data_IF_236732625511
#
_entry.id   IF_236732625511
#
_cell.length_a   1.000
_cell.length_b   1.000
_cell.length_c   1.000
_cell.angle_alpha   90.00
_cell.angle_beta   90.00
_cell.angle_gamma   90.00
#
_symmetry.space_group_name_H-M   'P 1'
#
loop_
_entity.id
_entity.type
_entity.pdbx_description
1 polymer ?
#
# COMPACT_ATOMS: atom_id res chain seq x y z
N UNK A 1 0.65 29.50 -15.52
CA UNK A 1 0.20 29.42 -14.23
C UNK A 1 0.24 27.86 -14.09
N UNK A 2 0.34 27.03 -12.74
CA UNK A 2 -0.05 26.02 -12.93
C UNK A 2 -1.17 25.85 -11.80
N UNK A 3 -1.69 25.03 -12.88
CA UNK A 3 -3.50 24.52 -11.50
C UNK A 3 -3.24 23.15 -11.24
N UNK A 4 -3.35 22.87 -10.09
CA UNK A 4 -3.55 21.78 -9.51
C UNK A 4 -5.15 21.14 -9.46
N UNK A 5 -5.09 19.86 -9.49
CA UNK A 5 -6.15 19.41 -8.77
C UNK A 5 -6.47 17.74 -8.40
N UNK A 6 -7.13 17.53 -7.19
CA UNK A 6 -6.56 16.60 -6.66
C UNK A 6 -7.28 15.06 -7.87
N UNK A 7 -5.97 14.30 -7.49
CA UNK A 7 -6.75 12.91 -8.50
C UNK A 7 -7.06 12.00 -7.58
N UNK A 8 -8.62 10.86 -8.27
CA UNK A 8 -8.79 9.90 -7.27
C UNK A 8 -7.88 8.59 -7.87
N UNK A 9 -6.81 8.85 -7.71
CA UNK A 9 -5.55 8.00 -7.56
C UNK A 9 -5.27 7.47 -6.50
N UNK A 10 -5.24 6.45 -5.52
CA UNK A 10 -4.75 6.04 -4.33
C UNK A 10 -3.42 5.14 -4.72
N UNK A 11 -2.63 5.09 -4.19
CA UNK A 11 -1.68 4.29 -4.11
C UNK A 11 -1.27 3.38 -2.99
N UNK A 12 -1.54 2.38 -2.08
CA UNK A 12 -1.94 0.97 -1.78
C UNK A 12 -0.60 -0.34 -1.52
N UNK A 13 -0.56 -0.35 -0.01
CA UNK A 13 0.11 -1.67 -0.06
C UNK A 13 -0.59 -2.63 0.45
N UNK A 14 -1.26 -2.97 -0.57
CA UNK A 14 -1.89 -4.91 -0.26
C UNK A 14 -1.68 -6.18 0.45
N UNK A 15 -1.61 -6.38 1.16
CA UNK A 15 -1.05 -7.45 2.48
C UNK A 15 -2.03 -9.01 1.91
N UNK A 16 -1.13 -10.09 1.50
CA UNK A 16 -1.92 -11.15 1.48
C UNK A 16 -2.63 -12.09 2.75
N UNK A 17 -3.55 -11.65 2.61
CA UNK A 17 -4.00 -12.46 3.94
C UNK A 17 -4.60 -14.20 3.98
N UNK A 18 -4.36 -14.46 2.65
CA UNK A 18 -4.62 -16.29 2.82
C UNK A 18 -3.53 -16.49 3.26
N UNK A 19 -2.41 -16.54 2.97
CA UNK A 19 -1.39 -16.98 3.05
C UNK A 19 -0.28 -16.43 3.58
N UNK A 20 1.14 -17.26 4.57
CA UNK A 20 2.38 -15.98 4.51
C UNK A 20 2.05 -15.37 5.88
N UNK A 21 3.33 -14.60 5.87
CA UNK A 21 3.69 -13.83 7.25
C UNK A 21 2.00 -12.93 7.22
N UNK A 22 1.31 -12.15 6.67
CA UNK A 22 0.54 -11.54 6.45
C UNK A 22 -1.08 -12.34 6.41
N UNK A 23 -1.10 -13.71 6.52
CA UNK A 23 -2.19 -14.47 7.34
C UNK A 23 -2.39 -14.15 8.58
N UNK A 24 -1.57 -13.91 9.19
CA UNK A 24 -1.99 -13.39 10.83
C UNK A 24 -2.19 -11.75 10.47
N UNK A 25 -3.34 -11.55 11.53
CA UNK A 25 -3.81 -10.07 11.63
C UNK A 25 -2.93 -9.10 12.67
N UNK A 26 -2.12 -9.72 13.06
CA UNK A 26 -0.93 -8.85 14.22
C UNK A 26 0.42 -8.65 13.34
N UNK A 27 0.34 -9.49 11.92
CA UNK A 27 1.71 -9.15 11.17
C UNK A 27 1.21 -7.93 10.45
N UNK A 28 0.07 -8.00 9.82
CA UNK A 28 -0.62 -6.91 9.19
C UNK A 28 -0.48 -5.90 9.78
N UNK A 29 -1.15 -5.79 11.45
CA UNK A 29 -1.22 -4.34 11.87
C UNK A 29 0.20 -3.92 12.24
N UNK A 30 1.33 -4.74 12.36
CA UNK A 30 2.63 -4.08 12.43
C UNK A 30 3.28 -3.82 11.47
N UNK A 31 2.87 -4.45 10.05
CA UNK A 31 3.20 -3.70 8.96
C UNK A 31 2.66 -2.19 8.84
N UNK A 32 1.23 -2.23 8.85
CA UNK A 32 0.01 -1.22 8.83
C UNK A 32 1.41 -0.08 9.83
N UNK A 33 1.63 -0.48 11.27
CA UNK A 33 1.98 0.83 11.87
C UNK A 33 3.57 0.88 11.42
N UNK A 34 4.46 0.13 10.67
CA UNK A 34 5.59 0.67 10.32
C UNK A 34 5.08 1.82 9.28
N UNK A 35 4.39 1.67 8.69
CA UNK A 35 4.27 2.93 7.56
C UNK A 35 4.28 3.91 7.70
N UNK A 36 5.15 4.93 7.42
CA UNK A 36 4.82 6.71 7.54
C UNK A 36 4.58 7.10 5.76
N UNK A 37 3.54 7.31 6.22
CA UNK A 37 2.92 8.02 4.76
C UNK A 37 3.48 9.41 4.87
N UNK A 38 3.62 10.12 5.70
CA UNK A 38 4.22 11.59 5.27
C UNK A 38 5.78 11.42 4.83
N UNK A 39 6.54 10.57 5.49
CA UNK A 39 7.93 10.84 5.00
C UNK A 39 7.90 10.48 3.47
N UNK A 40 6.84 9.40 2.96
CA UNK A 40 6.91 9.26 1.42
C UNK A 40 6.34 10.29 1.05
N UNK A 41 5.14 11.30 1.34
CA UNK A 41 4.75 12.15 0.39
C UNK A 41 5.94 13.42 0.61
N UNK A 42 6.53 13.48 1.58
CA UNK A 42 7.84 14.52 1.40
C UNK A 42 8.70 14.51 0.85
N UNK A 43 9.46 12.91 0.77
CA UNK A 43 10.02 12.21 0.07
C UNK A 43 9.79 11.93 -1.41
N UNK A 44 9.10 11.27 -1.70
CA UNK A 44 8.85 10.29 -2.52
C UNK A 44 8.04 11.25 -4.07
N UNK A 45 6.71 11.54 -3.26
CA UNK A 45 6.42 12.51 -4.30
C UNK A 45 6.49 14.70 -4.12
N UNK A 46 7.74 14.45 -3.23
CA UNK A 46 8.14 15.69 -3.10
C UNK A 46 7.03 16.90 -2.94
N UNK A 47 6.16 16.12 -1.73
CA UNK A 47 5.25 17.35 -1.42
C UNK A 47 3.64 17.42 -1.97
N UNK A 48 4.13 16.24 -2.96
CA UNK A 48 2.86 16.35 -4.29
C UNK A 48 1.55 15.20 -4.23
N UNK A 49 1.09 14.63 -3.26
CA UNK A 49 0.94 13.79 -2.82
C UNK A 49 -0.45 14.02 -1.56
N UNK A 50 -0.88 13.47 -1.13
CA UNK A 50 -1.86 13.59 0.04
C UNK A 50 -1.64 12.11 0.94
N UNK A 51 -1.73 12.35 2.06
CA UNK A 51 -1.60 11.42 3.23
C UNK A 51 -2.89 10.58 3.29
N UNK A 52 -3.21 9.08 2.56
CA UNK A 52 -4.34 8.62 2.64
C UNK A 52 -5.11 8.13 3.87
N UNK A 53 -6.74 9.02 3.85
CA UNK A 53 -7.07 8.48 5.52
C UNK A 53 -7.90 7.13 4.49
N UNK A 54 -8.03 6.24 3.77
CA UNK A 54 -8.69 5.57 3.23
C UNK A 54 -8.50 5.24 2.37
N UNK A 55 -9.01 4.37 1.56
CA UNK A 55 -9.84 3.71 -0.14
C UNK A 55 -9.73 4.55 -0.81
N UNK A 56 -10.62 5.77 -0.31
CA UNK A 56 -10.88 6.80 -1.06
C UNK A 56 -10.50 8.24 -0.82
N UNK A 57 -9.71 8.95 -1.71
CA UNK A 57 -8.87 10.08 -1.20
C UNK A 57 -9.97 11.24 -1.68
N UNK A 58 -9.10 12.09 -1.24
CA UNK A 58 -9.64 13.78 -2.03
C UNK A 58 -10.39 14.16 -3.06
N UNK A 59 -9.75 12.98 -4.46
CA UNK A 59 -10.53 13.41 -5.43
C UNK A 59 -11.68 12.43 -5.69
N UNK A 60 -12.00 12.11 -4.54
CA UNK A 60 -13.79 11.77 -4.38
C UNK A 60 -14.39 12.27 -2.96
N UNK A 61 -14.94 13.37 -3.61
CA UNK A 61 -15.26 14.48 -2.22
C UNK A 61 -16.56 14.09 -1.58
N UNK A 62 -17.11 13.30 -2.10
CA UNK A 62 -18.58 12.70 -1.55
C UNK A 62 -18.23 12.01 -0.23
N UNK A 63 -17.12 11.14 -0.73
CA UNK A 63 -16.78 10.01 0.42
C UNK A 63 -16.31 10.58 1.84
N UNK A 64 -15.73 11.75 1.94
CA UNK A 64 -15.00 12.34 3.30
C UNK A 64 -15.96 12.31 4.61
N UNK A 65 -17.20 13.08 4.11
CA UNK A 65 -18.56 12.91 5.29
C UNK A 65 -18.98 11.69 5.80
N UNK A 66 -18.61 10.49 4.69
CA UNK A 66 -18.91 9.10 5.21
C UNK A 66 -18.21 8.49 5.59
N UNK A 67 -17.00 8.89 6.03
CA UNK A 67 -15.84 8.26 6.29
C UNK A 67 -15.75 8.03 7.93
N UNK A 68 -16.01 6.65 8.38
CA UNK A 68 -15.97 6.50 9.95
C UNK A 68 -14.78 5.46 10.33
N UNK A 69 -14.06 5.98 11.43
CA UNK A 69 -12.31 5.18 11.75
C UNK A 69 -13.21 3.28 11.81
N UNK A 70 -11.84 2.68 10.88
CA UNK A 70 -12.21 1.59 11.48
C UNK A 70 -12.23 0.83 12.75
N UNK A 71 -13.03 -0.05 13.22
CA UNK A 71 -12.98 -0.49 14.69
C UNK A 71 -12.60 -1.73 14.64
N UNK A 72 -11.95 -2.42 15.72
CA UNK A 72 -11.79 -4.07 15.76
C UNK A 72 -10.27 -4.10 15.59
N UNK A 73 -9.49 -3.23 15.14
CA UNK A 73 -8.00 -3.73 14.42
C UNK A 73 -7.34 -4.32 15.90
N UNK A 74 -6.59 -5.56 14.93
CA UNK A 74 -5.51 -5.99 15.72
C UNK A 74 -4.75 -5.61 16.19
N UNK A 75 -3.68 -6.05 17.43
CA UNK A 75 -2.92 -4.81 17.94
C UNK A 75 -1.61 -5.30 16.84
N UNK A 76 -0.42 -4.51 16.68
CA UNK A 76 0.74 -4.86 16.03
C UNK A 76 1.49 -5.75 17.42
N UNK A 77 1.80 -7.67 16.09
CA UNK A 77 3.05 -8.18 16.99
C UNK A 77 4.21 -7.61 17.05
N UNK A 78 5.02 -7.71 18.17
CA UNK A 78 5.81 -7.50 19.22
C UNK A 78 7.42 -7.61 17.57
N UNK A 79 8.17 -6.46 18.00
CA UNK A 79 9.38 -6.36 16.83
C UNK A 79 10.32 -7.36 16.94
N UNK A 80 9.98 -8.18 18.31
CA UNK A 80 10.46 -9.61 18.22
C UNK A 80 10.00 -10.73 17.89
N UNK A 81 8.59 -10.70 17.77
CA UNK A 81 7.94 -11.71 17.06
C UNK A 81 8.23 -11.32 15.14
N UNK A 82 8.24 -10.30 15.23
CA UNK A 82 7.89 -9.99 13.68
C UNK A 82 9.44 -10.50 13.43
N UNK A 83 10.47 -10.20 13.93
CA UNK A 83 12.02 -11.01 13.51
C UNK A 83 11.76 -12.17 13.52
N UNK A 84 11.13 -12.99 13.65
CA UNK A 84 11.18 -14.61 13.66
C UNK A 84 10.37 -14.89 12.44
N UNK A 85 9.82 -13.93 11.71
CA UNK A 85 8.97 -14.53 10.56
C UNK A 85 9.80 -15.01 9.24
N UNK A 86 9.12 -15.67 8.51
CA UNK A 86 9.77 -15.74 6.76
C UNK A 86 9.99 -14.31 6.30
N UNK A 87 11.13 -14.80 4.96
CA UNK A 87 11.25 -13.56 4.56
C UNK A 87 10.00 -13.08 3.57
N UNK A 88 9.56 -11.73 3.71
CA UNK A 88 8.50 -11.62 3.03
C UNK A 88 8.81 -10.95 1.57
N UNK A 89 7.93 -11.22 0.38
CA UNK A 89 8.02 -10.25 -0.78
C UNK A 89 7.32 -9.56 -0.82
N UNK A 90 7.91 -8.63 -1.54
CA UNK A 90 7.13 -6.77 -1.51
C UNK A 90 7.21 -6.79 -2.83
N UNK A 91 6.34 -6.85 -3.97
CA UNK A 91 6.51 -6.61 -5.51
C UNK A 91 5.88 -4.94 -5.80
N UNK A 92 6.19 -4.98 -7.02
CA UNK A 92 5.49 -3.30 -7.26
C UNK A 92 5.85 -3.29 -8.69
N UNK A 93 5.15 -2.18 -9.75
CA UNK A 93 5.91 -1.85 -10.98
C UNK A 93 6.38 -1.26 -11.30
N UNK A 94 7.01 -1.36 -12.52
CA UNK A 94 7.59 0.35 -13.17
C UNK A 94 7.08 1.49 -13.68
N UNK A 95 5.83 0.91 -14.60
CA UNK A 95 5.22 1.89 -15.66
C UNK A 95 4.65 3.11 -14.83
N UNK A 96 4.68 2.83 -13.67
CA UNK A 96 5.30 4.39 -12.23
C UNK A 96 5.74 4.72 -11.95
N UNK A 97 6.63 5.41 -12.71
CA UNK A 97 8.18 5.78 -12.26
C UNK A 97 7.99 6.09 -10.84
N UNK A 98 7.56 6.71 -9.98
CA UNK A 98 7.39 6.27 -8.26
C UNK A 98 7.51 5.36 -7.88
N UNK A 99 6.99 4.61 -8.03
CA UNK A 99 6.65 2.97 -7.47
C UNK A 99 8.12 2.25 -6.98
N UNK A 100 8.79 2.14 -7.87
CA UNK A 100 9.91 1.56 -7.38
C UNK A 100 10.72 2.62 -6.03
N UNK A 101 10.62 3.83 -6.18
CA UNK A 101 11.23 4.45 -5.23
C UNK A 101 10.33 4.41 -3.91
N UNK A 102 9.18 4.25 -4.27
CA UNK A 102 8.21 3.65 -2.71
C UNK A 102 8.23 2.52 -2.36
N UNK A 103 8.63 1.67 -3.20
CA UNK A 103 8.84 -0.06 -2.40
C UNK A 103 10.42 0.23 -1.94
N UNK A 104 11.33 0.81 -2.41
CA UNK A 104 12.61 0.79 -1.54
C UNK A 104 12.58 1.68 0.14
N UNK A 105 11.67 2.82 -0.02
CA UNK A 105 11.28 3.68 1.30
C UNK A 105 10.06 2.55 2.24
N UNK A 106 9.33 1.99 1.66
CA UNK A 106 8.81 0.56 1.87
C UNK A 106 9.43 -0.43 2.69
N UNK A 107 10.01 -1.30 1.79
CA UNK A 107 11.25 -1.77 2.08
C UNK A 107 12.06 -1.50 3.47
N UNK A 108 12.24 -0.17 3.53
CA UNK A 108 13.15 -0.11 5.00
C UNK A 108 12.12 0.84 5.83
N UNK A 109 11.33 0.98 5.96
CA UNK A 109 10.41 1.29 7.25
C UNK A 109 9.66 -0.19 7.57
N UNK A 110 9.84 -1.20 6.55
CA UNK A 110 8.85 -2.71 6.97
C UNK A 110 10.44 -3.07 7.36
N UNK A 111 11.58 -3.22 7.13
CA UNK A 111 13.02 -3.57 7.97
C UNK A 111 13.29 -2.97 9.45
N UNK A 112 13.27 -1.60 9.61
CA UNK A 112 13.33 -1.34 10.42
C UNK A 112 11.91 -1.46 11.77
N UNK A 113 10.80 -2.11 11.42
CA UNK A 113 9.78 -2.63 12.14
C UNK A 113 10.38 -3.94 12.70
N UNK A 114 11.14 -4.60 11.76
CA UNK A 114 12.27 -6.11 11.77
C UNK A 114 11.60 -7.36 10.69
N UNK A 115 10.85 -7.00 9.89
CA UNK A 115 10.41 -7.79 8.75
C UNK A 115 11.98 -7.57 7.98
N UNK A 116 12.33 -9.12 7.12
CA UNK A 116 13.46 -9.17 6.24
C UNK A 116 12.33 -9.38 4.90
N UNK A 117 12.49 -8.41 4.24
CA UNK A 117 11.94 -8.08 3.09
C UNK A 117 12.88 -8.20 1.76
N UNK A 118 12.03 -8.93 0.48
CA UNK A 118 12.92 -9.14 -0.54
C UNK A 118 12.21 -8.44 -1.73
N UNK A 119 12.35 -7.52 -2.55
CA UNK A 119 12.23 -6.57 -3.63
C UNK A 119 11.66 -7.33 -4.61
N UNK A 120 10.45 -7.19 -5.55
CA UNK A 120 10.47 -7.09 -6.46
C UNK A 120 9.71 -6.26 -7.75
N UNK A 121 11.00 -6.08 -8.44
CA UNK A 121 10.48 -4.86 -9.10
C UNK A 121 10.52 -5.02 -10.55
N UNK A 122 9.39 -4.91 -11.57
CA UNK A 122 9.30 -5.35 -13.01
C UNK A 122 8.44 -4.54 -13.57
N UNK A 123 8.25 -5.10 -15.24
CA UNK A 123 7.00 -4.12 -15.95
C UNK A 123 5.58 -4.83 -15.31
N UNK A 124 5.32 -4.33 -15.04
CA UNK A 124 3.39 -4.80 -15.18
C UNK A 124 2.97 -6.03 -15.63
N UNK A 125 2.56 -5.70 -17.25
CA UNK A 125 2.46 -6.73 -17.69
C UNK A 125 3.00 -8.35 -17.69
N UNK A 126 4.28 -7.99 -17.17
CA UNK A 126 4.98 -9.08 -16.64
C UNK A 126 4.86 -9.47 -14.96
N UNK A 127 4.10 -9.00 -14.29
CA UNK A 127 3.62 -8.96 -13.09
C UNK A 127 2.29 -9.32 -12.68
N UNK A 128 1.48 -8.92 -13.41
CA UNK A 128 0.00 -8.65 -13.34
C UNK A 128 -0.71 -10.38 -12.43
N UNK A 129 -0.59 -11.45 -13.78
CA UNK A 129 -1.13 -12.46 -13.05
C UNK A 129 -0.56 -13.45 -11.81
N UNK A 130 1.22 -12.86 -11.55
CA UNK A 130 1.63 -13.68 -10.19
C UNK A 130 0.48 -12.36 -8.75
N UNK A 131 0.83 -11.09 -9.20
CA UNK A 131 -0.05 -10.12 -8.90
C UNK A 131 -1.26 -10.81 -7.65
N UNK A 132 -1.89 -11.39 -9.23
CA UNK A 132 -3.55 -11.39 -8.84
C UNK A 132 -3.61 -12.93 -8.58
N UNK A 133 -2.54 -14.07 -8.77
CA UNK A 133 -2.98 -15.19 -8.01
C UNK A 133 -2.06 -15.07 -6.69
N UNK A 134 -2.00 -14.28 -6.50
CA UNK A 134 -1.26 -14.38 -5.07
C UNK A 134 0.01 -14.50 -4.79
N UNK A 135 1.02 -14.49 -5.44
CA UNK A 135 2.07 -14.92 -5.33
C UNK A 135 3.00 -14.08 -4.10
N UNK A 136 2.91 -12.74 -4.89
CA UNK A 136 3.48 -11.85 -3.28
C UNK A 136 2.82 -11.95 -1.79
N UNK A 137 3.46 -11.66 -0.63
CA UNK A 137 3.43 -11.50 0.38
C UNK A 137 2.37 -10.02 0.51
N UNK A 138 3.29 -8.96 -0.04
CA UNK A 138 3.07 -7.49 -0.28
C UNK A 138 2.97 -7.26 -1.47
N UNK A 139 1.89 -6.45 -1.86
CA UNK A 139 2.21 -5.58 -3.89
C UNK A 139 1.46 -4.14 -3.45
N UNK A 140 2.57 -3.01 -3.91
CA UNK A 140 2.35 -2.20 -3.80
C UNK A 140 1.66 -1.56 -5.15
N UNK A 141 0.95 -0.96 -5.05
CA UNK A 141 -0.56 -0.72 -6.47
C UNK A 141 -0.98 0.68 -6.84
N UNK A 142 -0.80 1.71 -7.84
CA UNK A 142 -1.94 2.75 -8.08
C UNK A 142 -2.73 2.89 -8.59
N UNK A 143 -4.04 2.82 -7.90
CA UNK A 143 -5.22 2.64 -8.61
C UNK A 143 -5.97 3.64 -8.82
N UNK A 144 -6.68 4.32 -9.67
CA UNK A 144 -7.61 5.46 -9.94
C UNK A 144 -8.70 4.90 -10.20
N UNK A 145 -9.70 4.69 -9.05
CA UNK A 145 -11.04 4.62 -9.02
C UNK A 145 -12.20 5.21 -9.47
N UNK A 146 -12.07 6.00 -10.18
CA UNK A 146 -12.90 7.07 -11.03
C UNK A 146 -12.74 6.47 -12.65
N UNK A 147 -11.65 5.77 -13.42
CA UNK A 147 -11.29 5.71 -14.10
C UNK A 147 -12.37 4.89 -14.90
N UNK A 148 -12.76 3.74 -14.35
CA UNK A 148 -13.01 3.12 -14.98
C UNK A 148 -14.89 2.45 -14.83
N UNK A 149 -15.54 2.99 -14.09
CA UNK A 149 -17.31 2.94 -13.47
C UNK A 149 -17.66 4.69 -12.54
N UNK A 150 -16.70 5.16 -12.38
CA UNK A 150 -17.04 6.39 -11.66
C UNK A 150 -17.82 6.36 -9.89
N UNK A 151 -17.67 4.64 -9.67
CA UNK A 151 -18.56 4.13 -8.75
C UNK A 151 -17.67 3.24 -7.77
N UNK A 152 -18.27 3.46 -5.89
CA UNK A 152 -17.06 2.55 -5.45
C UNK A 152 -17.24 1.15 -5.55
N UNK A 153 -18.26 0.59 -5.91
CA UNK A 153 -18.34 -0.85 -6.40
C UNK A 153 -16.89 -1.35 -6.91
N UNK A 154 -16.30 -0.75 -7.70
CA UNK A 154 -14.92 -0.46 -8.66
C UNK A 154 -14.10 -0.93 -7.50
N UNK A 155 -13.89 -0.42 -6.53
CA UNK A 155 -13.12 -0.59 -5.50
C UNK A 155 -13.80 -1.67 -4.35
N UNK A 156 -14.64 -1.94 -4.15
CA UNK A 156 -15.38 -3.37 -3.30
C UNK A 156 -15.76 -4.69 -3.49
N UNK A 157 -15.80 -4.31 -5.26
CA UNK A 157 -16.01 -6.18 -5.38
C UNK A 157 -15.18 -6.29 -6.23
#
# INVERSE_FOLDING_TARGET
>A
LVHEFPSARTNGLSLNTERGVFADPAMRAAAREAIDSKALVDGVYEGRADTAQGLLGPGVPWAADLRTAPTGRAKAAAPAEVRKTEQIVLATYTNRPELPEVATVVQQQLEKRGFTVKQVVRDYAQLEADALAGKYDAFIQARNTLLDTADPVSYLA
#
